data_IF_182005359545
#
_entry.id   IF_182005359545
#
_cell.length_a   1.000
_cell.length_b   1.000
_cell.length_c   1.000
_cell.angle_alpha   90.00
_cell.angle_beta   90.00
_cell.angle_gamma   90.00
#
_symmetry.space_group_name_H-M   'P 1'
#
loop_
_entity.id
_entity.type
_entity.pdbx_description
1 polymer ?
#
# COMPACT_ATOMS: atom_id res chain seq x y z
N UNK A 1 11.33 -50.54 -21.84
CA UNK A 1 10.87 -49.55 -21.06
C UNK A 1 11.15 -48.11 -21.67
N UNK A 2 9.83 -47.47 -22.12
CA UNK A 2 9.58 -46.13 -23.20
C UNK A 2 9.29 -44.88 -21.94
N UNK A 3 9.73 -43.98 -21.45
CA UNK A 3 9.73 -43.17 -20.23
C UNK A 3 8.73 -42.08 -21.65
N UNK A 4 7.46 -41.51 -21.20
CA UNK A 4 6.33 -40.87 -21.57
C UNK A 4 6.93 -39.89 -21.05
N UNK A 5 7.70 -38.37 -21.50
CA UNK A 5 7.76 -37.13 -21.41
C UNK A 5 6.65 -36.49 -21.32
N UNK A 6 6.14 -36.34 -20.53
CA UNK A 6 4.54 -35.19 -20.49
C UNK A 6 4.97 -33.66 -21.40
N UNK A 7 4.06 -32.97 -21.95
CA UNK A 7 4.45 -31.58 -22.43
C UNK A 7 4.39 -30.52 -20.98
N UNK A 8 5.55 -30.09 -20.83
CA UNK A 8 5.53 -29.21 -19.54
C UNK A 8 4.52 -27.83 -20.44
N UNK A 9 3.43 -28.05 -19.20
CA UNK A 9 2.77 -26.70 -19.26
C UNK A 9 3.38 -25.35 -19.41
N UNK A 10 3.81 -24.89 -20.13
CA UNK A 10 4.03 -23.15 -20.40
C UNK A 10 3.16 -22.67 -19.25
N UNK A 11 3.93 -21.90 -18.57
CA UNK A 11 3.23 -20.42 -17.61
C UNK A 11 2.26 -19.81 -18.31
N UNK A 12 0.68 -19.73 -18.55
CA UNK A 12 0.13 -19.17 -18.69
C UNK A 12 0.19 -17.57 -18.99
N UNK A 13 0.87 -16.62 -19.70
CA UNK A 13 0.86 -15.65 -19.95
C UNK A 13 1.17 -15.07 -18.29
N UNK A 14 2.38 -14.78 -17.41
CA UNK A 14 2.87 -13.62 -16.76
C UNK A 14 2.44 -12.74 -16.92
N UNK A 15 1.04 -11.90 -16.04
CA UNK A 15 0.74 -10.77 -16.44
C UNK A 15 1.77 -9.76 -16.32
N UNK A 16 1.91 -9.24 -17.70
CA UNK A 16 2.95 -7.69 -17.68
C UNK A 16 2.29 -6.55 -16.99
N UNK A 17 3.20 -6.10 -16.19
CA UNK A 17 3.13 -4.74 -16.01
C UNK A 17 3.37 -3.53 -17.44
N UNK A 18 2.60 -3.06 -17.21
CA UNK A 18 2.46 -1.74 -18.50
C UNK A 18 2.71 -0.79 -17.62
N UNK A 19 3.64 0.31 -18.25
CA UNK A 19 3.60 1.73 -17.99
C UNK A 19 3.07 2.96 -18.54
N UNK A 20 2.40 3.73 -18.13
CA UNK A 20 1.78 5.16 -18.93
C UNK A 20 2.59 6.56 -18.14
N UNK A 21 3.14 7.03 -19.01
CA UNK A 21 3.85 8.46 -18.35
C UNK A 21 2.51 9.06 -18.53
N UNK A 22 1.93 9.42 -16.60
CA UNK A 22 0.66 10.74 -16.72
C UNK A 22 1.21 12.03 -16.95
N UNK A 23 1.99 12.65 -16.59
CA UNK A 23 2.89 13.93 -16.22
C UNK A 23 4.11 13.87 -16.24
N UNK A 24 4.69 15.05 -16.51
CA UNK A 24 6.29 15.32 -16.23
C UNK A 24 6.38 15.04 -14.56
N UNK A 25 6.88 13.64 -14.75
CA UNK A 25 7.80 13.13 -13.12
C UNK A 25 6.34 12.12 -12.43
N UNK A 26 5.39 11.74 -13.44
CA UNK A 26 4.90 10.87 -12.83
C UNK A 26 4.42 9.41 -13.68
N UNK A 27 4.72 8.47 -12.90
CA UNK A 27 4.60 7.55 -13.87
C UNK A 27 3.06 6.13 -13.21
N UNK A 28 2.32 5.74 -14.36
CA UNK A 28 1.26 4.68 -13.69
C UNK A 28 1.89 3.47 -14.09
N UNK A 29 1.60 2.38 -13.39
CA UNK A 29 1.63 1.10 -13.64
C UNK A 29 -0.08 0.55 -13.80
N UNK A 30 -0.27 -0.11 -14.51
CA UNK A 30 -1.25 -1.18 -14.71
C UNK A 30 -0.85 -2.59 -14.93
N UNK A 31 -1.42 -3.57 -14.32
CA UNK A 31 -1.35 -5.03 -14.77
C UNK A 31 -2.52 -5.91 -15.16
N UNK A 32 -2.79 -6.41 -16.51
CA UNK A 32 -4.12 -7.19 -16.20
C UNK A 32 -5.50 -5.93 -16.60
N UNK A 33 -4.86 -4.96 -17.16
CA UNK A 33 -5.81 -3.52 -17.35
C UNK A 33 -6.31 -3.05 -15.95
N UNK A 34 -5.57 -3.54 -14.61
CA UNK A 34 -5.98 -2.61 -13.27
C UNK A 34 -4.76 -1.85 -13.01
N UNK A 35 -4.82 -0.50 -12.12
CA UNK A 35 -4.35 -0.45 -11.28
C UNK A 35 -3.46 -0.67 -10.68
N UNK A 36 -1.97 -1.16 -10.66
CA UNK A 36 -0.76 -1.65 -10.18
C UNK A 36 0.04 -0.58 -9.29
N UNK A 37 0.46 0.74 -9.10
CA UNK A 37 0.91 1.34 -8.40
C UNK A 37 1.42 2.48 -9.55
N UNK A 38 2.18 3.55 -8.47
CA UNK A 38 3.08 4.64 -9.75
C UNK A 38 4.27 5.16 -8.79
N UNK A 39 5.05 5.61 -9.87
CA UNK A 39 6.59 6.36 -9.16
C UNK A 39 6.10 7.81 -9.70
N UNK A 40 6.66 8.58 -8.84
CA UNK A 40 6.73 10.10 -8.68
C UNK A 40 8.29 10.20 -8.44
N UNK A 41 8.45 11.49 -9.31
CA UNK A 41 9.31 12.02 -9.38
C UNK A 41 9.26 13.04 -8.39
N UNK A 42 10.63 12.74 -7.17
CA UNK A 42 10.62 13.98 -6.15
C UNK A 42 12.12 14.68 -6.49
N UNK A 43 12.08 15.98 -5.20
CA UNK A 43 13.40 16.52 -5.16
C UNK A 43 14.60 15.34 -4.97
N UNK A 44 15.31 15.22 -5.40
CA UNK A 44 16.60 13.99 -5.86
C UNK A 44 16.04 12.51 -5.73
N UNK A 45 15.16 12.71 -6.73
CA UNK A 45 14.65 10.91 -6.81
C UNK A 45 13.87 10.37 -7.23
N UNK A 46 13.11 9.17 -7.01
CA UNK A 46 11.93 8.98 -7.55
C UNK A 46 11.26 8.10 -6.35
N UNK A 47 10.31 8.23 -6.03
CA UNK A 47 9.39 7.19 -5.10
C UNK A 47 7.95 6.66 -5.79
N UNK A 48 8.43 5.10 -5.31
CA UNK A 48 7.77 3.71 -5.63
C UNK A 48 6.83 3.75 -4.58
N UNK A 49 5.19 3.75 -5.46
CA UNK A 49 4.19 3.33 -4.71
C UNK A 49 3.55 2.33 -5.22
N UNK A 50 3.02 1.56 -4.03
CA UNK A 50 2.07 0.49 -4.82
C UNK A 50 0.49 0.69 -4.91
N UNK A 51 -0.44 -0.38 -5.07
CA UNK A 51 -2.18 0.16 -5.41
C UNK A 51 -2.70 0.51 -4.69
N UNK A 52 -2.58 0.94 -3.69
CA UNK A 52 -2.95 1.19 -2.22
C UNK A 52 -2.40 2.87 -1.98
N UNK A 53 -1.57 2.97 -2.75
CA UNK A 53 -0.72 4.31 -1.92
C UNK A 53 0.54 4.11 -1.15
N UNK A 54 0.61 3.07 -0.97
CA UNK A 54 1.98 2.82 0.20
C UNK A 54 2.67 3.33 -0.38
N UNK A 55 4.28 4.19 0.10
CA UNK A 55 5.16 4.19 -0.05
C UNK A 55 5.89 2.71 0.13
N UNK A 56 6.61 2.03 -1.40
CA UNK A 56 7.76 0.93 -1.38
C UNK A 56 8.73 1.10 -1.34
N UNK A 57 9.30 2.13 -1.42
CA UNK A 57 10.61 3.13 -1.59
C UNK A 57 11.03 4.15 -2.43
N UNK A 58 12.00 4.81 -1.59
CA UNK A 58 12.85 6.00 -2.51
C UNK A 58 14.24 5.27 -3.56
N UNK A 59 13.99 5.69 -4.55
CA UNK A 59 15.50 5.53 -5.38
C UNK A 59 15.65 6.60 -6.10
N UNK A 60 17.29 6.79 -6.61
CA UNK A 60 17.93 7.45 -7.40
C UNK A 60 17.54 7.35 -9.09
N UNK A 61 16.87 5.99 -9.33
CA UNK A 61 16.63 5.80 -11.05
C UNK A 61 15.67 5.52 -11.00
N UNK A 62 14.84 5.94 -12.01
CA UNK A 62 13.46 5.87 -12.74
C UNK A 62 13.64 4.45 -12.84
N UNK A 63 14.05 3.64 -12.99
CA UNK A 63 14.63 2.10 -13.85
C UNK A 63 14.20 1.37 -12.59
N UNK A 64 15.14 1.64 -11.97
CA UNK A 64 15.25 0.45 -10.11
C UNK A 64 13.54 0.86 -9.46
N UNK A 65 12.77 2.49 -9.36
CA UNK A 65 11.89 2.29 -9.22
C UNK A 65 10.51 1.43 -9.53
N UNK A 66 10.53 1.89 -10.98
CA UNK A 66 9.89 0.88 -11.87
C UNK A 66 9.72 -0.58 -11.44
N UNK A 67 11.68 -1.30 -11.17
CA UNK A 67 11.58 -2.39 -11.07
C UNK A 67 11.22 -3.01 -9.80
N UNK A 68 10.89 -2.27 -8.78
CA UNK A 68 10.61 -2.36 -7.49
C UNK A 68 9.10 -2.71 -7.40
N UNK A 69 8.22 -2.20 -8.44
CA UNK A 69 7.19 -3.05 -8.62
C UNK A 69 6.76 -4.06 -9.22
N UNK A 70 7.60 -4.70 -10.24
CA UNK A 70 7.42 -6.32 -10.68
C UNK A 70 7.75 -7.02 -9.73
N UNK A 71 8.51 -6.85 -8.70
CA UNK A 71 8.94 -7.50 -7.89
C UNK A 71 7.73 -7.59 -6.74
N UNK A 72 6.64 -6.97 -6.51
CA UNK A 72 6.17 -6.30 -5.58
C UNK A 72 5.06 -8.00 -4.88
N UNK A 73 4.87 -9.16 -5.43
CA UNK A 73 4.83 -10.25 -4.52
C UNK A 73 5.84 -10.19 -3.14
N UNK A 74 6.12 -9.34 -2.71
CA UNK A 74 7.65 -9.44 -1.87
C UNK A 74 6.29 -9.15 -0.33
N UNK A 75 6.53 -10.54 0.18
CA UNK A 75 5.91 -10.75 1.34
C UNK A 75 6.29 -9.56 2.94
N UNK A 76 7.13 -8.70 2.56
CA UNK A 76 7.61 -7.69 3.11
C UNK A 76 6.34 -6.07 3.25
N UNK A 77 6.00 -6.48 2.04
CA UNK A 77 4.96 -5.25 1.47
C UNK A 77 3.41 -5.75 2.32
N UNK A 78 3.27 -7.13 2.24
CA UNK A 78 2.13 -7.25 2.97
C UNK A 78 1.86 -7.50 4.83
N UNK A 79 2.97 -7.54 5.31
CA UNK A 79 3.02 -8.06 6.43
C UNK A 79 3.10 -5.73 6.67
N UNK A 80 3.45 -4.96 6.30
CA UNK A 80 3.48 -3.71 6.43
C UNK A 80 1.92 -3.11 6.50
N UNK A 81 1.44 -3.60 5.08
CA UNK A 81 -0.51 -3.74 5.33
C UNK A 81 -0.76 -4.14 6.31
N UNK A 82 -0.82 -5.37 6.76
CA UNK A 82 -1.01 -5.82 8.03
C UNK A 82 -1.24 -5.09 9.82
N UNK A 83 -0.10 -4.62 9.57
CA UNK A 83 0.29 -3.67 10.64
C UNK A 83 -0.70 -2.03 10.61
N UNK A 84 -0.44 -1.46 9.52
CA UNK A 84 -0.99 -0.52 9.24
C UNK A 84 -2.82 -0.66 9.58
N UNK A 85 -3.33 -1.57 8.87
CA UNK A 85 -4.81 -1.80 9.07
C UNK A 85 -5.10 -1.98 10.44
N UNK A 86 -4.36 -2.57 11.31
CA UNK A 86 -4.50 -2.71 13.09
C UNK A 86 -4.13 -1.45 13.80
N UNK A 87 -3.33 -0.26 13.57
CA UNK A 87 -3.00 0.90 14.56
C UNK A 87 -4.41 1.98 13.73
N UNK A 88 -5.35 1.34 13.01
CA UNK A 88 -6.50 2.31 12.51
C UNK A 88 -7.50 1.73 13.86
N UNK A 89 -7.99 0.51 14.02
CA UNK A 89 -9.11 0.56 14.77
C UNK A 89 -8.74 0.93 16.44
N UNK A 90 -7.16 0.98 16.95
CA UNK A 90 -7.01 1.62 18.16
C UNK A 90 -7.09 2.90 18.56
N UNK A 91 -6.81 3.89 17.09
CA UNK A 91 -7.05 5.19 17.31
C UNK A 91 -8.27 5.53 17.57
N UNK A 92 -9.48 4.71 17.58
CA UNK A 92 -11.05 4.75 17.22
C UNK A 92 -11.13 5.14 18.20
N UNK A 93 -10.57 4.42 19.34
CA UNK A 93 -10.62 4.05 20.95
C UNK A 93 -10.87 5.14 22.05
N UNK A 94 -9.59 5.71 21.64
CA UNK A 94 -9.12 6.88 22.28
C UNK A 94 -9.48 7.81 22.50
N UNK A 95 -10.50 8.25 21.50
CA UNK A 95 -11.87 9.50 21.57
C UNK A 95 -12.94 9.73 22.20
N UNK A 96 -13.08 8.63 22.51
CA UNK A 96 -14.19 8.00 23.45
C UNK A 96 -14.16 8.29 25.21
N UNK A 97 -12.72 8.17 25.54
CA UNK A 97 -13.01 8.87 26.70
C UNK A 97 -12.76 9.56 27.83
N UNK A 98 -12.36 10.89 26.80
CA UNK A 98 -12.38 12.01 27.20
C UNK A 98 -13.54 13.01 27.30
N UNK A 99 -14.80 12.55 26.73
CA UNK A 99 -15.98 12.79 27.03
C UNK A 99 -16.93 12.56 27.81
N UNK A 100 -16.79 11.34 28.54
CA UNK A 100 -17.35 10.87 29.62
C UNK A 100 -16.88 11.28 31.25
N UNK A 101 -16.07 12.11 31.01
CA UNK A 101 -15.30 12.39 32.54
C UNK A 101 -15.71 13.51 32.99
N UNK A 102 -16.38 14.67 31.76
CA UNK A 102 -16.89 15.89 31.82
C UNK A 102 -18.07 15.49 32.47
N UNK A 103 -19.16 14.51 31.98
CA UNK A 103 -20.23 14.43 31.92
C UNK A 103 -20.73 14.32 33.79
N UNK A 104 -19.68 13.66 34.63
CA UNK A 104 -19.45 13.43 35.86
C UNK A 104 -19.02 14.29 37.00
N UNK A 105 -18.53 15.19 36.36
CA UNK A 105 -18.04 16.57 37.08
C UNK A 105 -19.49 17.65 37.23
N UNK A 106 -19.88 17.45 35.84
CA UNK A 106 -21.11 18.87 35.81
C UNK A 106 -22.49 18.00 36.77
N UNK A 107 -22.41 16.82 36.83
CA UNK A 107 -23.57 16.16 37.97
C UNK A 107 -23.28 16.79 39.31
N UNK A 108 -22.63 16.97 39.99
CA UNK A 108 -22.05 17.37 41.10
C UNK A 108 -22.67 18.72 41.63
N UNK A 109 -22.57 19.67 41.00
CA UNK A 109 -22.86 20.86 41.26
C UNK A 109 -24.38 21.41 41.36
N UNK A 110 -25.60 20.30 41.25
CA UNK A 110 -26.84 20.68 41.12
C UNK A 110 -27.93 20.72 42.44
N UNK A 111 -27.45 20.77 43.46
CA UNK A 111 -28.44 20.84 44.91
C UNK A 111 -27.97 22.09 45.21
N UNK A 112 -28.08 23.34 45.02
CA UNK A 112 -27.86 24.54 45.67
C UNK A 112 -28.03 25.83 44.88
N UNK A 113 -29.25 26.08 44.28
CA UNK A 113 -29.76 26.54 43.69
C UNK A 113 -31.47 25.94 43.41
#
# INVERSE_FOLDING_TARGET
>A
MAVTSAPSAAPLSAVRILWVKVDAGFWVAHRGGEYFGCVDAVAGGFVARDAHGVPIGRYDVLAEAKASLRSTTHPTNTLRRRRMERTSLVAATALGSTALVFALTAGAMAPYL
#
